data_IF_630405304944
#
_entry.id   IF_630405304944
#
_cell.length_a   1.000
_cell.length_b   1.000
_cell.length_c   1.000
_cell.angle_alpha   90.00
_cell.angle_beta   90.00
_cell.angle_gamma   90.00
#
_symmetry.space_group_name_H-M   'P 1'
#
loop_
_entity.id
_entity.type
_entity.pdbx_description
1 polymer ?
#
# COMPACT_ATOMS: atom_id res chain seq x y z
N UNK A 1 -8.59 -15.29 -4.69
CA UNK A 1 -8.49 -14.26 -6.13
C UNK A 1 -7.02 -14.27 -6.54
N UNK A 2 -5.99 -13.72 -5.97
CA UNK A 2 -4.54 -13.03 -6.20
C UNK A 2 -3.65 -14.58 -6.17
N UNK A 3 -3.84 -15.21 -5.08
CA UNK A 3 -3.44 -16.52 -5.22
C UNK A 3 -3.67 -17.68 -6.33
N UNK A 4 -4.53 -17.25 -6.90
CA UNK A 4 -4.82 -18.73 -7.94
C UNK A 4 -4.35 -17.99 -9.17
N UNK A 5 -4.21 -16.72 -9.23
CA UNK A 5 -3.26 -15.54 -10.45
C UNK A 5 -1.92 -16.58 -10.40
N UNK A 6 -0.98 -16.32 -9.40
CA UNK A 6 0.20 -16.07 -9.03
C UNK A 6 0.39 -17.67 -9.34
N UNK A 7 -0.45 -18.91 -8.85
CA UNK A 7 -0.57 -20.30 -8.84
C UNK A 7 -0.55 -20.52 -10.44
N UNK A 8 -1.08 -19.94 -11.41
CA UNK A 8 -1.71 -19.84 -12.99
C UNK A 8 -0.06 -19.27 -13.87
N UNK A 9 0.66 -18.10 -13.03
CA UNK A 9 1.76 -17.70 -13.47
C UNK A 9 3.17 -18.85 -13.49
N UNK A 10 3.39 -19.30 -12.31
CA UNK A 10 4.51 -20.02 -12.18
C UNK A 10 3.81 -21.19 -13.33
N UNK A 11 2.74 -22.07 -13.11
CA UNK A 11 2.48 -23.62 -14.12
C UNK A 11 2.68 -23.02 -15.82
N UNK A 12 2.31 -21.78 -16.13
CA UNK A 12 2.95 -20.94 -17.73
C UNK A 12 4.37 -20.88 -17.52
N UNK A 13 4.70 -20.56 -16.96
CA UNK A 13 6.20 -20.63 -16.62
C UNK A 13 7.49 -21.62 -16.91
N UNK A 14 6.67 -22.43 -16.12
CA UNK A 14 6.96 -24.31 -16.54
C UNK A 14 6.73 -24.51 -17.75
N UNK A 15 5.44 -24.35 -18.47
CA UNK A 15 5.07 -25.20 -19.52
C UNK A 15 6.35 -23.91 -20.79
N UNK A 16 6.34 -22.66 -20.86
CA UNK A 16 6.99 -21.97 -21.46
C UNK A 16 8.32 -22.86 -21.67
N UNK A 17 9.07 -23.14 -20.47
CA UNK A 17 10.57 -23.33 -20.56
C UNK A 17 10.79 -24.89 -20.50
N UNK A 18 9.38 -25.66 -20.64
CA UNK A 18 9.58 -27.25 -21.56
C UNK A 18 9.37 -26.86 -22.71
N UNK A 19 8.20 -25.84 -23.39
CA UNK A 19 7.92 -25.88 -24.74
C UNK A 19 9.15 -25.03 -25.38
N UNK A 20 10.18 -24.28 -24.82
CA UNK A 20 11.15 -23.99 -25.39
C UNK A 20 12.40 -24.60 -25.68
N UNK A 21 12.07 -25.61 -24.58
CA UNK A 21 13.46 -26.70 -24.34
C UNK A 21 13.50 -27.43 -25.46
N UNK A 22 11.92 -27.94 -26.02
CA UNK A 22 11.49 -28.92 -26.90
C UNK A 22 11.36 -28.26 -28.62
N UNK A 23 11.81 -26.80 -28.90
CA UNK A 23 11.49 -26.24 -30.06
C UNK A 23 10.16 -26.04 -30.34
N UNK A 24 9.12 -26.31 -29.57
CA UNK A 24 8.00 -26.35 -29.56
C UNK A 24 7.48 -24.57 -29.59
N UNK A 25 7.33 -23.79 -30.36
CA UNK A 25 7.27 -22.50 -30.61
C UNK A 25 5.67 -21.87 -30.67
N UNK A 26 4.73 -22.76 -30.64
CA UNK A 26 3.29 -22.37 -30.80
C UNK A 26 3.06 -22.18 -29.37
N UNK A 27 3.32 -23.24 -28.28
CA UNK A 27 3.00 -23.40 -27.07
C UNK A 27 3.53 -22.16 -26.35
N UNK A 28 5.18 -22.05 -26.81
CA UNK A 28 5.60 -20.99 -26.07
C UNK A 28 5.11 -19.75 -26.03
N UNK A 29 4.72 -19.46 -27.37
CA UNK A 29 4.14 -18.22 -27.82
C UNK A 29 2.80 -18.00 -26.65
N UNK A 30 2.12 -18.65 -27.06
CA UNK A 30 0.64 -18.94 -26.32
C UNK A 30 0.93 -18.78 -24.56
N UNK A 31 1.91 -19.59 -24.19
CA UNK A 31 2.15 -19.61 -23.02
C UNK A 31 2.81 -17.82 -22.45
N UNK A 32 3.75 -17.49 -23.01
CA UNK A 32 4.34 -16.24 -23.08
C UNK A 32 2.95 -15.09 -23.17
N UNK A 33 1.97 -14.97 -24.23
CA UNK A 33 0.91 -14.40 -23.59
C UNK A 33 0.38 -14.24 -22.72
N UNK A 34 0.09 -15.50 -22.43
CA UNK A 34 -0.68 -15.64 -21.14
C UNK A 34 -0.06 -14.86 -19.93
N UNK A 35 1.23 -15.36 -20.06
CA UNK A 35 2.17 -14.73 -18.67
C UNK A 35 2.16 -13.02 -18.22
N UNK A 36 2.12 -12.38 -19.98
CA UNK A 36 1.91 -11.05 -19.70
C UNK A 36 0.50 -10.73 -19.32
N UNK A 37 -0.23 -11.19 -19.93
CA UNK A 37 -1.83 -11.08 -19.64
C UNK A 37 -2.01 -10.97 -18.15
N UNK A 38 -1.54 -12.10 -17.61
CA UNK A 38 -1.88 -12.48 -16.17
C UNK A 38 -0.83 -11.47 -14.90
N UNK A 39 0.40 -11.01 -15.71
CA UNK A 39 0.99 -10.12 -15.47
C UNK A 39 0.54 -8.59 -14.83
N UNK A 40 -0.25 -8.09 -15.94
CA UNK A 40 -1.09 -7.06 -16.04
C UNK A 40 -1.99 -6.75 -15.16
N UNK A 41 -2.75 -8.06 -14.93
CA UNK A 41 -3.66 -8.21 -14.08
C UNK A 41 -3.37 -8.18 -12.47
N UNK A 42 -2.27 -8.87 -12.44
CA UNK A 42 -1.47 -8.61 -11.18
C UNK A 42 -1.05 -7.15 -10.72
N UNK A 43 -0.27 -6.67 -11.78
CA UNK A 43 -0.26 -5.19 -11.62
C UNK A 43 -1.39 -3.89 -11.21
N UNK A 44 -2.61 -4.21 -11.70
CA UNK A 44 -4.03 -3.43 -11.50
C UNK A 44 -3.61 -3.93 -10.24
N UNK A 45 -4.11 -4.79 -9.91
CA UNK A 45 -4.70 -5.54 -8.41
C UNK A 45 -3.36 -4.48 -7.27
N UNK A 46 -2.18 -4.74 -7.54
CA UNK A 46 -1.65 -4.06 -6.99
C UNK A 46 -1.13 -2.53 -6.73
N UNK A 47 -1.89 -1.69 -7.88
CA UNK A 47 -2.31 -0.32 -7.75
C UNK A 47 -3.67 -0.03 -7.18
N UNK A 48 -4.39 -1.19 -6.98
CA UNK A 48 -5.59 -1.19 -5.97
C UNK A 48 -5.69 -1.08 -4.08
N UNK A 49 -4.22 -1.51 -4.08
CA UNK A 49 -3.68 -1.31 -2.64
C UNK A 49 -2.50 -0.22 -2.44
N UNK A 50 -3.17 0.77 -3.08
CA UNK A 50 -2.30 1.90 -2.65
C UNK A 50 -1.85 2.51 -1.52
N UNK A 51 -1.52 1.93 -0.53
CA UNK A 51 -0.86 2.07 0.85
C UNK A 51 -0.71 3.29 1.35
N UNK A 52 -0.68 4.87 0.27
CA UNK A 52 -0.72 6.04 0.72
C UNK A 52 -2.02 6.53 0.91
N UNK A 53 -3.06 5.98 0.15
CA UNK A 53 -4.29 6.12 0.13
C UNK A 53 -5.34 5.16 1.97
N UNK A 54 -4.73 4.57 1.68
CA UNK A 54 -5.07 3.61 3.12
C UNK A 54 -4.45 4.73 4.67
N UNK A 55 -3.24 4.98 4.37
CA UNK A 55 -2.41 5.67 5.40
C UNK A 55 -3.39 7.30 5.67
N UNK A 56 -3.66 7.44 4.32
CA UNK A 56 -4.27 9.08 4.22
C UNK A 56 -5.97 9.11 4.52
N UNK A 57 -6.51 7.74 4.72
CA UNK A 57 -7.60 7.28 5.34
C UNK A 57 -8.05 7.18 6.57
N UNK A 58 -7.16 6.82 7.14
CA UNK A 58 -7.14 6.74 8.41
C UNK A 58 -6.38 7.46 9.60
N UNK A 59 -5.47 8.10 8.98
CA UNK A 59 -4.22 8.49 9.70
C UNK A 59 -4.26 10.36 9.50
N UNK A 60 -3.98 11.12 10.05
CA UNK A 60 -3.56 12.43 10.02
C UNK A 60 -1.99 12.51 9.82
N UNK A 61 -1.56 12.96 9.02
CA UNK A 61 0.19 13.90 9.39
C UNK A 61 0.08 14.67 10.45
N UNK A 62 1.60 14.78 10.87
CA UNK A 62 1.77 16.04 11.84
C UNK A 62 1.29 17.41 11.56
N UNK A 63 1.57 17.65 10.23
CA UNK A 63 0.69 18.71 9.59
C UNK A 63 -0.87 19.02 9.69
N UNK A 64 -1.31 17.94 9.32
CA UNK A 64 -2.90 17.70 9.21
C UNK A 64 -3.39 18.31 10.93
N UNK A 65 -2.66 17.42 11.93
CA UNK A 65 -3.32 17.69 13.06
C UNK A 65 -3.02 18.62 13.36
N UNK A 66 -2.03 19.39 13.27
CA UNK A 66 -1.41 21.33 13.71
C UNK A 66 -2.80 22.21 12.84
N UNK A 67 -2.71 21.69 11.58
CA UNK A 67 -4.24 22.96 11.28
C UNK A 67 -5.13 22.42 12.01
N UNK A 68 -5.89 21.17 12.33
CA UNK A 68 -6.88 20.83 12.88
C UNK A 68 -6.99 21.18 14.55
N UNK A 69 -6.04 21.37 15.21
CA UNK A 69 -6.01 21.36 16.67
C UNK A 69 -5.64 22.91 16.72
N UNK A 70 -5.32 24.00 15.54
CA UNK A 70 -5.02 25.10 15.09
C UNK A 70 -3.81 25.57 16.04
N UNK A 71 -2.54 24.94 16.20
CA UNK A 71 -1.63 24.46 16.98
C UNK A 71 -0.05 24.72 15.90
N UNK A 72 0.77 25.19 16.43
CA UNK A 72 2.30 24.88 15.57
C UNK A 72 2.56 23.28 15.80
N UNK A 73 3.21 22.91 14.84
CA UNK A 73 4.36 21.74 14.35
C UNK A 73 5.03 21.29 15.18
N UNK A 74 5.72 22.46 15.79
CA UNK A 74 6.70 22.27 17.33
C UNK A 74 6.04 21.96 18.37
N UNK A 75 4.42 22.62 18.78
CA UNK A 75 3.57 22.01 19.97
C UNK A 75 3.23 20.63 19.73
N UNK A 76 2.98 20.36 18.37
CA UNK A 76 2.26 19.05 18.11
C UNK A 76 3.87 17.81 18.23
N UNK A 77 4.46 17.98 18.20
CA UNK A 77 5.80 17.01 18.74
C UNK A 77 5.83 17.45 19.90
N UNK A 78 5.95 18.14 20.81
CA UNK A 78 6.42 18.54 22.13
C UNK A 78 5.79 17.68 22.92
N UNK A 79 4.32 18.01 22.03
CA UNK A 79 3.05 17.31 22.73
C UNK A 79 3.06 15.62 22.69
N UNK A 80 3.34 15.48 21.60
CA UNK A 80 3.86 14.02 21.61
C UNK A 80 4.69 13.35 22.13
N UNK A 81 5.68 14.00 22.23
CA UNK A 81 7.10 13.87 23.01
C UNK A 81 7.18 13.63 24.51
N UNK A 82 6.03 14.65 25.08
CA UNK A 82 5.43 14.88 26.66
C UNK A 82 4.27 13.72 26.64
N UNK A 83 4.27 12.90 25.79
CA UNK A 83 2.80 11.77 25.81
C UNK A 83 1.32 12.64 26.16
N UNK A 84 1.09 13.89 26.23
CA UNK A 84 0.34 14.62 26.27
C UNK A 84 -0.76 14.12 24.91
N UNK A 85 -0.41 13.81 23.71
CA UNK A 85 -0.76 13.19 22.26
C UNK A 85 -0.09 12.08 21.54
N UNK A 86 -0.99 10.98 21.49
CA UNK A 86 -0.88 9.75 21.51
C UNK A 86 -0.35 9.52 19.71
N UNK A 87 0.41 9.44 19.43
CA UNK A 87 0.91 9.38 17.46
C UNK A 87 1.98 8.58 17.71
N UNK A 88 1.69 7.44 16.32
CA UNK A 88 3.21 6.85 15.65
C UNK A 88 4.41 7.13 15.36
N UNK A 89 5.59 7.16 15.62
CA UNK A 89 6.79 7.78 14.44
C UNK A 89 6.83 6.47 13.41
N UNK A 90 7.11 7.21 12.72
CA UNK A 90 7.37 6.49 11.39
C UNK A 90 8.23 7.07 10.44
N UNK A 91 9.37 6.91 10.57
CA UNK A 91 10.88 7.79 10.21
C UNK A 91 10.78 8.90 10.80
N UNK A 92 10.85 9.79 10.49
CA UNK A 92 10.61 10.80 10.69
C UNK A 92 9.74 12.08 10.31
N UNK A 93 8.39 11.09 10.38
CA UNK A 93 7.27 11.70 10.99
C UNK A 93 6.73 11.20 11.79
N UNK A 94 5.12 12.04 12.66
CA UNK A 94 4.36 11.44 13.29
C UNK A 94 2.98 11.12 12.56
N UNK A 95 2.27 10.30 12.69
CA UNK A 95 0.80 9.84 12.41
C UNK A 95 -0.04 9.83 13.63
N UNK A 96 -0.79 10.00 13.40
CA UNK A 96 -2.29 10.07 14.53
C UNK A 96 -3.67 9.84 13.81
N UNK A 97 -4.15 8.74 14.67
CA UNK A 97 -5.35 8.21 14.18
C UNK A 97 -6.66 9.48 14.00
N UNK A 98 -7.07 9.30 12.74
CA UNK A 98 -8.08 10.54 12.83
C UNK A 98 -9.20 10.25 13.41
N UNK A 99 -9.62 9.45 14.04
CA UNK A 99 -10.83 9.36 14.93
C UNK A 99 -10.53 10.14 16.27
N UNK A 100 -9.08 9.69 16.79
CA UNK A 100 -8.66 10.45 18.05
C UNK A 100 -8.14 11.73 17.92
N UNK A 101 -8.04 12.55 16.98
CA UNK A 101 -7.66 13.51 16.74
C UNK A 101 -8.73 14.12 16.58
N UNK A 102 -10.38 13.84 15.87
CA UNK A 102 -11.35 14.43 15.50
C UNK A 102 -12.60 14.09 17.05
N UNK A 103 -12.29 13.48 17.79
CA UNK A 103 -12.98 13.36 19.50
C UNK A 103 -11.78 14.74 19.62
N UNK A 104 -10.60 14.72 19.66
CA UNK A 104 -10.17 15.96 20.58
C UNK A 104 -10.56 17.16 20.30
N UNK A 105 -10.79 17.75 18.85
CA UNK A 105 -11.10 18.66 18.07
C UNK A 105 -12.37 18.95 18.69
N UNK A 106 -13.52 18.12 18.99
CA UNK A 106 -14.77 18.33 19.53
C UNK A 106 -14.84 18.48 20.76
N UNK A 107 -14.26 18.11 21.50
CA UNK A 107 -14.09 18.63 22.90
C UNK A 107 -13.52 19.72 23.08
N UNK A 108 -13.54 20.89 22.55
CA UNK A 108 -13.27 22.13 22.64
C UNK A 108 -14.36 22.82 22.13
#
# INVERSE_FOLDING_TARGET
MREQIVRRVIYHEEVLRKAIKNQDFKTAYESQLLIQELQTILNQYKEEINLKEIVNEYYYSTKQVAKKLNKSHATIVRSVQNGKLKGVRVGRDYFFLKKYIDEMASKK
#
